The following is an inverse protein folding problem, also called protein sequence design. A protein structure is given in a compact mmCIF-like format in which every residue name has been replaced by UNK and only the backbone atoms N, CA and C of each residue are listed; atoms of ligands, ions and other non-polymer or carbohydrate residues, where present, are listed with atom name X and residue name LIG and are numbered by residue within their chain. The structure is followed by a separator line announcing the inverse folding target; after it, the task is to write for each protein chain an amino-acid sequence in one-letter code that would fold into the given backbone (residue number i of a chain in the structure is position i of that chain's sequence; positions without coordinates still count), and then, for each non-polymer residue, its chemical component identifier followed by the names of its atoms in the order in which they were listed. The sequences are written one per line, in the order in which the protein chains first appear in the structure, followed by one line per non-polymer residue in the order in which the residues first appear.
data_IF_848283991021
#
_entry.id   IF_848283991021
#
_cell.length_a   1.000
_cell.length_b   1.000
_cell.length_c   1.000
_cell.angle_alpha   90.00
_cell.angle_beta   90.00
_cell.angle_gamma   90.00
#
_symmetry.space_group_name_H-M   'P 1'
#
loop_
_entity.id
_entity.type
_entity.pdbx_description
1 polymer ?
#
# COMPACT_ATOMS: atom_id res chain seq x y z
N UNK A 1 -39.87 -43.32 52.32
CA UNK A 1 -40.86 -42.61 53.21
C UNK A 1 -40.45 -41.10 53.11
N UNK A 2 -41.94 -40.23 52.62
CA UNK A 2 -42.12 -39.14 53.30
C UNK A 2 -41.33 -37.96 52.42
N UNK A 3 -41.42 -36.91 51.38
CA UNK A 3 -42.31 -36.10 51.60
C UNK A 3 -41.58 -34.94 52.64
N UNK A 4 -41.29 -33.71 51.96
CA UNK A 4 -41.84 -32.17 52.02
C UNK A 4 -41.31 -31.09 50.78
N UNK A 5 -42.60 -30.86 50.56
CA UNK A 5 -42.71 -29.68 49.46
C UNK A 5 -42.50 -28.35 50.49
N UNK A 6 -41.93 -27.64 49.76
CA UNK A 6 -41.79 -26.14 49.96
C UNK A 6 -41.81 -25.48 49.02
N UNK A 7 -42.91 -25.12 48.57
CA UNK A 7 -42.85 -23.71 47.81
C UNK A 7 -42.67 -22.46 48.06
N UNK A 8 -41.68 -21.74 47.77
CA UNK A 8 -41.52 -20.27 48.47
C UNK A 8 -41.22 -20.11 46.66
N UNK A 9 -41.81 -18.73 46.64
CA UNK A 9 -42.44 -17.92 45.45
C UNK A 9 -41.21 -16.54 46.12
N UNK A 10 -40.83 -16.60 45.05
CA UNK A 10 -39.78 -15.18 45.48
C UNK A 10 -39.28 -14.56 43.73
N UNK A 11 -40.50 -13.70 43.45
CA UNK A 11 -40.04 -12.49 42.70
C UNK A 11 -38.48 -12.54 41.92
N UNK A 12 -38.65 -12.64 40.81
CA UNK A 12 -38.32 -12.78 39.59
C UNK A 12 -38.02 -10.64 39.33
N UNK A 13 -36.74 -10.54 39.89
CA UNK A 13 -36.58 -9.02 39.10
C UNK A 13 -35.49 -9.61 37.89
N UNK A 14 -36.22 -9.31 37.38
CA UNK A 14 -35.73 -9.46 35.08
C UNK A 14 -34.48 -7.98 35.34
N UNK A 15 -33.64 -8.01 35.53
CA UNK A 15 -32.41 -7.10 35.43
C UNK A 15 -32.19 -7.51 33.72
N UNK A 16 -32.78 -6.78 32.62
CA UNK A 16 -32.62 -6.77 31.55
C UNK A 16 -31.20 -5.97 31.41
N UNK A 17 -30.16 -6.55 31.55
CA UNK A 17 -28.72 -6.18 31.01
C UNK A 17 -28.44 -6.02 29.43
N UNK A 18 -29.00 -5.07 28.87
CA UNK A 18 -28.58 -5.02 27.26
C UNK A 18 -27.24 -5.02 27.33
N UNK A 19 -26.58 -6.37 26.72
CA UNK A 19 -25.37 -6.76 26.36
C UNK A 19 -26.27 -5.64 25.25
N UNK A 20 -25.16 -4.54 24.94
CA UNK A 20 -24.81 -3.76 23.37
C UNK A 20 -24.03 -5.02 22.62
N UNK A 21 -23.98 -5.75 22.65
CA UNK A 21 -22.92 -6.29 21.51
C UNK A 21 -22.70 -5.41 20.26
N UNK A 22 -21.57 -4.54 20.69
CA UNK A 22 -20.94 -3.66 20.12
C UNK A 22 -20.21 -4.33 19.00
N UNK A 23 -20.52 -5.03 17.85
CA UNK A 23 -19.85 -5.03 16.92
C UNK A 23 -19.01 -4.12 16.54
N UNK A 24 -17.87 -3.78 16.81
CA UNK A 24 -17.15 -2.81 16.39
C UNK A 24 -16.11 -3.45 15.15
N UNK A 25 -17.32 -3.42 13.90
CA UNK A 25 -17.03 -3.32 12.63
C UNK A 25 -15.30 -2.26 12.89
N UNK A 26 -14.55 -3.38 12.28
CA UNK A 26 -13.55 -2.13 12.28
C UNK A 26 -13.47 -2.15 10.82
N UNK A 27 -14.26 -0.98 10.60
CA UNK A 27 -14.36 -0.46 9.23
C UNK A 27 -12.87 0.83 9.23
N UNK A 28 -11.90 0.00 9.06
CA UNK A 28 -10.70 0.74 8.34
C UNK A 28 -11.33 2.10 7.61
N UNK A 29 -11.72 3.01 7.99
CA UNK A 29 -11.74 4.45 7.44
C UNK A 29 -10.71 4.73 6.83
N UNK A 30 -10.33 4.06 5.45
CA UNK A 30 -9.41 5.29 4.88
C UNK A 30 -9.48 6.56 5.19
N UNK A 31 -8.60 6.77 6.25
CA UNK A 31 -8.71 8.35 6.41
C UNK A 31 -8.32 8.90 4.87
N UNK A 32 -9.22 9.19 3.92
CA UNK A 32 -9.40 10.50 3.03
C UNK A 32 -8.89 11.58 3.11
N UNK A 33 -7.66 11.50 4.38
CA UNK A 33 -7.64 12.96 4.81
C UNK A 33 -5.78 12.90 4.87
N UNK A 34 -5.39 12.98 3.71
CA UNK A 34 -3.98 13.61 3.61
C UNK A 34 -2.51 13.04 3.64
N UNK A 35 -3.06 11.80 4.31
CA UNK A 35 -1.51 11.14 4.09
C UNK A 35 -1.18 10.84 2.80
N UNK A 36 -1.00 11.29 2.15
CA UNK A 36 -0.60 10.73 0.32
C UNK A 36 0.76 10.26 0.25
N UNK A 37 0.40 8.72 0.83
CA UNK A 37 1.84 8.00 1.41
C UNK A 37 2.73 7.58 0.53
N UNK A 38 3.95 7.28 0.50
CA UNK A 38 5.06 6.98 -0.46
C UNK A 38 4.70 6.45 -1.93
N UNK A 39 5.42 6.94 -3.07
CA UNK A 39 5.58 6.15 -4.09
C UNK A 39 6.76 5.41 -4.08
N UNK A 40 6.70 4.55 -4.74
CA UNK A 40 7.45 3.54 -4.80
C UNK A 40 7.75 3.32 -6.13
N UNK A 41 9.05 3.64 -6.28
CA UNK A 41 9.18 3.39 -8.08
C UNK A 41 10.49 2.43 -7.85
N UNK A 42 10.12 1.47 -8.97
CA UNK A 42 10.86 0.58 -9.18
C UNK A 42 11.78 0.91 -10.33
N UNK A 43 13.40 0.25 -10.39
CA UNK A 43 14.25 0.84 -11.37
C UNK A 43 15.22 -0.53 -11.33
N UNK A 44 16.08 0.10 -12.37
CA UNK A 44 17.55 -0.84 -12.26
C UNK A 44 18.55 -0.40 -12.15
N UNK A 45 19.21 -0.22 -10.76
CA UNK A 45 19.72 -0.02 -10.62
C UNK A 45 21.45 0.09 -10.99
N UNK A 46 21.70 -0.70 -12.10
CA UNK A 46 22.82 -1.03 -12.60
C UNK A 46 22.36 -0.48 -14.52
N UNK A 47 21.68 0.42 -14.53
CA UNK A 47 21.66 1.51 -15.90
C UNK A 47 22.02 3.33 -16.16
N UNK A 48 23.34 3.03 -15.81
CA UNK A 48 23.55 4.82 -15.58
C UNK A 48 23.66 5.59 -17.36
N UNK A 49 23.18 6.63 -17.38
CA UNK A 49 23.49 7.63 -16.25
C UNK A 49 21.64 7.89 -15.89
N UNK A 50 21.08 7.32 -16.32
CA UNK A 50 19.09 7.13 -16.13
C UNK A 50 18.97 6.84 -14.70
N UNK A 51 19.75 5.64 -13.60
CA UNK A 51 19.62 4.61 -12.72
C UNK A 51 20.84 3.78 -12.33
N UNK A 52 21.41 4.48 -11.19
CA UNK A 52 22.34 3.05 -10.80
C UNK A 52 22.92 3.73 -9.33
N UNK A 53 23.56 2.66 -8.98
CA UNK A 53 24.49 2.88 -7.10
C UNK A 53 25.99 3.66 -7.25
N UNK A 54 25.63 4.79 -7.30
CA UNK A 54 27.36 5.21 -6.88
C UNK A 54 28.27 4.78 -5.67
N UNK A 55 29.09 5.47 -5.57
CA UNK A 55 30.60 5.16 -4.94
C UNK A 55 29.86 4.62 -3.42
N UNK A 56 29.12 5.17 -3.28
CA UNK A 56 28.58 5.50 -1.97
C UNK A 56 27.32 4.03 -1.96
N UNK A 57 26.77 3.32 -2.91
CA UNK A 57 26.04 2.05 -3.02
C UNK A 57 24.86 2.84 -2.94
N UNK A 58 24.34 4.48 -3.15
CA UNK A 58 23.13 5.07 -3.09
C UNK A 58 22.54 5.42 -4.56
N UNK A 59 21.39 4.90 -4.61
CA UNK A 59 20.44 4.84 -5.74
C UNK A 59 20.72 6.46 -6.09
N UNK A 60 21.23 6.68 -7.87
CA UNK A 60 21.14 7.98 -8.15
C UNK A 60 21.25 8.49 -9.87
N UNK A 61 20.53 9.14 -10.36
CA UNK A 61 20.73 9.30 -12.02
C UNK A 61 18.98 10.02 -12.22
N UNK A 62 19.41 10.31 -13.75
CA UNK A 62 18.96 10.98 -14.21
C UNK A 62 17.12 11.17 -13.89
N UNK A 63 17.01 9.56 -13.88
CA UNK A 63 15.43 9.37 -13.89
C UNK A 63 14.94 9.19 -12.06
N UNK A 64 16.29 9.49 -11.14
CA UNK A 64 15.81 9.38 -10.05
C UNK A 64 16.13 10.58 -9.44
N UNK A 65 16.09 11.79 -9.87
CA UNK A 65 16.42 13.04 -9.90
C UNK A 65 14.80 13.57 -10.84
N UNK A 66 14.70 13.50 -11.93
CA UNK A 66 13.07 13.50 -12.42
C UNK A 66 11.79 13.16 -11.71
N UNK A 67 12.01 11.76 -10.76
CA UNK A 67 11.19 11.47 -10.08
C UNK A 67 11.09 11.84 -8.65
N UNK A 68 12.47 12.18 -7.51
CA UNK A 68 12.37 12.93 -6.70
C UNK A 68 11.57 14.71 -6.93
N UNK A 69 11.73 15.05 -7.96
CA UNK A 69 11.13 16.32 -8.17
C UNK A 69 9.81 16.43 -8.80
N UNK A 70 9.56 15.29 -9.47
CA UNK A 70 8.06 14.87 -9.79
C UNK A 70 7.33 14.56 -8.09
N UNK A 71 7.55 13.98 -7.53
CA UNK A 71 7.05 13.40 -6.11
C UNK A 71 7.04 14.58 -5.04
N UNK A 72 8.24 14.80 -4.98
CA UNK A 72 8.06 16.67 -4.32
C UNK A 72 6.98 17.64 -5.09
N UNK A 73 6.65 17.87 -6.28
CA UNK A 73 5.31 18.87 -6.46
C UNK A 73 4.18 17.96 -5.76
N UNK A 74 3.95 16.97 -6.49
CA UNK A 74 3.06 16.42 -6.04
C UNK A 74 2.77 16.02 -4.72
N UNK A 75 4.04 16.53 -3.51
CA UNK A 75 3.61 16.35 -1.94
C UNK A 75 3.95 15.47 -1.46
N UNK A 76 4.70 14.73 -1.89
CA UNK A 76 4.62 12.77 -1.77
C UNK A 76 5.96 12.66 -1.74
N UNK A 77 6.22 11.76 -0.80
CA UNK A 77 8.32 11.20 -0.73
C UNK A 77 7.74 10.16 -1.92
N UNK A 78 9.20 10.03 -1.97
CA UNK A 78 9.57 8.94 -3.04
C UNK A 78 10.69 8.05 -1.98
N UNK A 79 10.56 6.51 -2.52
CA UNK A 79 10.81 5.36 -2.31
C UNK A 79 11.46 4.92 -3.75
N UNK A 80 12.88 4.30 -3.63
CA UNK A 80 13.42 3.82 -5.09
C UNK A 80 13.80 2.87 -4.26
N UNK A 81 13.31 1.41 -5.05
CA UNK A 81 13.63 0.18 -5.04
C UNK A 81 13.98 -0.43 -5.81
N UNK A 82 15.72 -0.64 -6.01
CA UNK A 82 16.14 -1.48 -6.95
C UNK A 82 15.21 -3.05 -7.12
N UNK A 83 14.86 -3.50 -8.86
CA UNK A 83 14.30 -4.62 -8.94
C UNK A 83 14.92 -5.19 -10.19
N UNK A 84 14.96 -6.51 -10.34
CA UNK A 84 15.28 -7.40 -11.19
C UNK A 84 14.47 -7.13 -12.05
N UNK A 85 15.09 -5.87 -13.78
CA UNK A 85 14.43 -5.46 -14.66
C UNK A 85 13.52 -6.51 -15.78
N UNK A 86 13.76 -7.63 -15.60
CA UNK A 86 13.47 -8.68 -16.04
C UNK A 86 11.73 -9.24 -15.29
N UNK A 87 11.80 -8.68 -14.55
CA UNK A 87 10.12 -8.99 -13.40
C UNK A 87 9.63 -8.33 -13.09
N UNK A 88 10.16 -6.84 -13.86
CA UNK A 88 9.37 -5.16 -13.70
C UNK A 88 7.80 -5.05 -14.29
N UNK A 89 6.95 -5.90 -14.81
CA UNK A 89 5.77 -5.68 -15.32
C UNK A 89 5.17 -6.94 -14.15
N UNK A 90 5.53 -8.02 -13.43
CA UNK A 90 4.80 -8.47 -11.83
C UNK A 90 5.31 -8.00 -11.05
N UNK A 91 6.55 -6.54 -10.74
CA UNK A 91 7.03 -6.05 -9.44
C UNK A 91 5.27 -5.09 -9.77
N UNK A 92 5.26 -4.21 -10.64
CA UNK A 92 3.82 -3.08 -10.97
C UNK A 92 2.93 -3.98 -10.62
N UNK A 93 2.77 -4.86 -11.39
CA UNK A 93 1.39 -5.66 -11.20
C UNK A 93 0.83 -5.71 -9.87
N UNK A 94 1.82 -6.98 -8.89
CA UNK A 94 1.84 -6.93 -7.73
C UNK A 94 1.64 -6.03 -6.64
N UNK A 95 1.78 -4.73 -7.17
CA UNK A 95 1.95 -3.47 -6.52
C UNK A 95 2.95 -3.40 -4.96
N UNK A 96 4.28 -3.88 -5.56
CA UNK A 96 5.20 -4.21 -4.78
C UNK A 96 6.44 -2.66 -5.42
N UNK A 97 5.78 -2.33 -6.55
CA UNK A 97 6.11 -0.67 -6.77
C UNK A 97 5.34 -0.16 -7.77
N UNK A 98 5.06 1.32 -7.43
CA UNK A 98 3.96 2.43 -7.86
C UNK A 98 3.74 2.65 -9.33
N UNK A 99 5.20 2.71 -9.48
CA UNK A 99 5.75 3.19 -10.82
C UNK A 99 7.15 2.35 -11.43
N UNK A 100 7.55 2.30 -12.07
CA UNK A 100 8.03 1.82 -13.41
C UNK A 100 8.82 3.09 -13.90
N UNK A 101 9.98 3.54 -12.94
CA UNK A 101 10.86 4.57 -13.99
C UNK A 101 12.50 4.56 -14.19
N UNK A 102 12.88 4.06 -15.46
CA UNK A 102 13.85 3.39 -15.66
C UNK A 102 13.45 3.93 -17.14
N UNK A 103 14.70 4.14 -18.20
CA UNK A 103 14.95 3.66 -19.38
C UNK A 103 13.72 2.88 -20.16
N UNK A 104 12.28 2.96 -20.00
CA UNK A 104 11.46 1.57 -20.16
C UNK A 104 10.71 2.45 -21.82
N UNK A 105 10.88 1.30 -22.57
CA UNK A 105 10.55 2.05 -23.81
C UNK A 105 8.79 1.61 -23.64
N UNK A 106 7.88 2.32 -24.50
CA UNK A 106 6.90 2.23 -24.74
C UNK A 106 6.37 1.59 -26.02
N UNK A 107 5.79 0.32 -25.66
CA UNK A 107 5.81 -0.75 -26.60
C UNK A 107 4.27 -1.07 -26.84
N UNK A 108 3.42 -1.33 -27.67
CA UNK A 108 2.15 -1.66 -27.82
C UNK A 108 1.95 -3.18 -26.96
N UNK A 109 2.49 -3.80 -27.32
CA UNK A 109 2.68 -4.82 -26.00
C UNK A 109 2.07 -4.20 -24.46
N UNK A 110 3.06 -3.59 -24.00
CA UNK A 110 3.54 -3.12 -23.10
C UNK A 110 2.04 -2.02 -22.33
N UNK A 111 1.27 -1.35 -23.57
CA UNK A 111 0.12 -1.03 -23.25
C UNK A 111 -1.01 -1.98 -22.87
N UNK A 112 -1.09 -3.02 -23.15
CA UNK A 112 -1.98 -3.52 -22.94
C UNK A 112 -2.09 -4.30 -21.17
N UNK A 113 -1.14 -4.18 -20.66
CA UNK A 113 -0.86 -4.45 -19.19
C UNK A 113 -0.43 -3.37 -17.82
N UNK A 114 -0.24 -2.52 -18.99
CA UNK A 114 0.41 -1.24 -17.75
C UNK A 114 -0.08 0.07 -18.39
N UNK A 115 -0.27 1.21 -17.78
CA UNK A 115 -0.49 2.99 -18.58
C UNK A 115 0.82 3.58 -18.56
N UNK A 116 1.05 4.28 -19.11
CA UNK A 116 2.31 4.86 -19.54
C UNK A 116 2.49 6.48 -19.53
N UNK A 117 3.30 7.23 -19.49
CA UNK A 117 3.23 8.69 -18.95
C UNK A 117 2.96 9.33 -20.60
N UNK A 118 3.49 10.40 -21.22
CA UNK A 118 3.70 10.94 -22.18
C UNK A 118 5.47 11.10 -22.30
N UNK A 119 6.22 10.10 -23.27
CA UNK A 119 7.40 10.29 -23.16
C UNK A 119 8.21 11.27 -23.34
N UNK A 120 9.38 11.48 -22.76
CA UNK A 120 10.54 12.38 -22.02
C UNK A 120 11.95 12.27 -22.85
#
# INVERSE_FOLDING_TARGET
MRFKKILALGLVTVLTAAFVSGCGSNSTKENASGDKGKIVVGLDDNFPPMGFKDENNEITGFDVDLAKEATKRLGREVEFKAIDWSSKEAELKSGRVDVLWNGLDITDKRKEVMLFSDPY
#
